data_IF_789094990941
#
_entry.id   IF_789094990941
#
_cell.length_a   1.000
_cell.length_b   1.000
_cell.length_c   1.000
_cell.angle_alpha   90.00
_cell.angle_beta   90.00
_cell.angle_gamma   90.00
#
_symmetry.space_group_name_H-M   'P 1'
#
loop_
_entity.id
_entity.type
_entity.pdbx_description
1 polymer ?
#
# COMPACT_ATOMS: atom_id res chain seq x y z
N UNK A 1 32.70 15.55 5.48
CA UNK A 1 31.58 14.85 6.39
C UNK A 1 30.67 14.42 5.53
N UNK A 2 30.51 13.01 4.71
CA UNK A 2 29.35 13.22 3.85
C UNK A 2 28.22 12.11 4.95
N UNK A 3 27.04 13.18 5.08
CA UNK A 3 26.27 12.40 5.73
C UNK A 3 25.54 10.99 4.84
N UNK A 4 25.62 9.60 5.22
CA UNK A 4 25.62 8.83 5.13
C UNK A 4 24.23 8.63 5.41
N UNK A 5 23.01 9.10 4.52
CA UNK A 5 21.56 8.71 4.82
C UNK A 5 21.03 6.89 4.65
N UNK A 6 21.59 6.60 5.72
CA UNK A 6 21.50 5.32 6.01
C UNK A 6 20.06 5.00 6.16
N UNK A 7 18.89 4.97 4.94
CA UNK A 7 18.02 4.97 4.51
C UNK A 7 17.24 4.32 3.16
N UNK A 8 18.19 4.16 2.51
CA UNK A 8 18.31 3.11 1.43
C UNK A 8 17.04 1.80 2.14
N UNK A 9 16.13 1.95 2.67
CA UNK A 9 15.37 1.01 3.20
C UNK A 9 15.13 0.02 1.36
N UNK A 10 15.58 -0.87 1.57
CA UNK A 10 15.41 -1.57 0.39
C UNK A 10 14.06 -1.20 -0.38
N UNK A 11 13.76 -0.92 -1.61
CA UNK A 11 12.27 -0.13 -2.52
C UNK A 11 12.10 -1.43 -2.90
N UNK A 12 12.85 -2.99 -2.95
CA UNK A 12 11.66 -3.90 -3.29
C UNK A 12 10.78 -4.34 -2.55
N UNK A 13 10.84 -4.09 -0.75
CA UNK A 13 10.38 -4.89 0.39
C UNK A 13 9.84 -3.73 1.42
N UNK A 14 9.13 -2.43 0.88
CA UNK A 14 8.53 -1.42 1.27
C UNK A 14 6.93 -2.05 1.59
N UNK A 15 6.70 -2.60 2.27
CA UNK A 15 5.27 -2.67 2.64
C UNK A 15 4.35 -1.50 3.32
N UNK A 16 3.14 -1.34 3.24
CA UNK A 16 2.58 -0.87 3.79
C UNK A 16 0.88 -1.23 3.37
N UNK A 17 0.54 -1.10 5.37
CA UNK A 17 -0.94 -1.58 5.47
C UNK A 17 -2.50 -0.58 5.11
N UNK A 18 -2.76 -0.19 4.86
CA UNK A 18 -4.01 0.31 3.94
C UNK A 18 -5.05 -0.01 4.75
N UNK A 19 -6.55 0.88 4.92
CA UNK A 19 -7.56 0.52 5.32
C UNK A 19 -8.68 0.95 3.96
N UNK A 20 -8.88 0.07 3.71
CA UNK A 20 -10.05 0.85 2.22
C UNK A 20 -11.23 1.96 2.88
N UNK A 21 -11.74 2.65 2.81
CA UNK A 21 -13.07 3.46 2.58
C UNK A 21 -14.39 3.46 1.35
N UNK A 22 -13.64 3.26 0.53
CA UNK A 22 -14.49 2.92 -0.40
C UNK A 22 -14.34 1.72 -1.24
N UNK A 23 -15.04 0.96 -1.73
CA UNK A 23 -15.01 -0.42 -2.60
C UNK A 23 -14.24 -0.32 -3.53
N UNK A 24 -13.40 -1.24 -3.95
CA UNK A 24 -12.30 -1.08 -4.98
C UNK A 24 -12.31 -2.31 -5.77
N UNK A 25 -12.50 -2.36 -7.00
CA UNK A 25 -13.17 -3.60 -7.38
C UNK A 25 -11.87 -4.62 -7.96
N UNK A 26 -11.67 -5.57 -7.79
CA UNK A 26 -10.64 -6.53 -8.32
C UNK A 26 -9.57 -5.85 -8.86
N UNK A 27 -8.22 -5.97 -8.69
CA UNK A 27 -6.81 -5.68 -9.31
C UNK A 27 -5.79 -6.46 -9.68
N UNK A 28 -4.61 -6.17 -10.82
CA UNK A 28 -3.19 -7.28 -10.69
C UNK A 28 -2.88 -5.93 -9.62
N UNK A 29 -1.56 -6.65 -8.82
CA UNK A 29 -0.98 -6.07 -8.28
C UNK A 29 0.86 -6.14 -8.99
N UNK A 30 1.43 -5.64 -8.46
CA UNK A 30 2.54 -5.98 -9.09
C UNK A 30 3.48 -6.93 -9.00
N UNK A 31 3.13 -8.09 -8.57
CA UNK A 31 3.39 -9.45 -8.44
C UNK A 31 2.77 -10.57 -9.59
N UNK A 32 1.75 -9.34 -10.30
CA UNK A 32 0.69 -10.23 -11.42
C UNK A 32 -0.67 -10.77 -10.40
N UNK A 33 -0.37 -10.66 -9.24
CA UNK A 33 -1.33 -11.47 -8.59
C UNK A 33 -3.00 -10.80 -8.94
N UNK A 34 -3.57 -11.45 -8.88
CA UNK A 34 -5.48 -10.93 -8.37
C UNK A 34 -5.35 -10.52 -7.58
N UNK A 35 -5.69 -9.28 -6.78
CA UNK A 35 -6.22 -8.88 -5.44
C UNK A 35 -7.97 -7.91 -5.47
N UNK A 36 -8.49 -8.58 -4.48
CA UNK A 36 -9.83 -8.04 -4.01
C UNK A 36 -11.11 -9.05 -4.98
N UNK A 37 -11.87 -8.40 -5.02
CA UNK A 37 -12.33 -6.84 -4.67
C UNK A 37 -12.35 -6.55 -3.29
N UNK A 38 -12.39 -5.51 -2.60
CA UNK A 38 -12.30 -5.10 -1.26
C UNK A 38 -13.50 -4.42 -0.84
N UNK A 39 -14.02 -4.01 0.10
CA UNK A 39 -15.46 -3.40 0.43
C UNK A 39 -14.63 -2.16 1.58
N UNK A 40 -15.36 -1.01 1.96
CA UNK A 40 -15.13 0.03 3.03
C UNK A 40 -14.47 -1.37 4.27
N UNK A 41 -13.57 -0.63 4.93
CA UNK A 41 -12.98 -1.13 6.36
C UNK A 41 -12.10 -2.22 5.89
N UNK A 42 -12.10 -3.07 4.42
CA UNK A 42 -11.10 -4.23 4.42
C UNK A 42 -9.84 -3.49 4.60
N UNK A 43 -9.04 -4.19 5.56
CA UNK A 43 -7.68 -3.95 5.51
C UNK A 43 -6.51 -4.79 4.52
N UNK A 44 -5.80 -4.32 3.81
CA UNK A 44 -4.97 -4.63 3.14
C UNK A 44 -3.46 -4.36 3.19
N UNK A 45 -1.90 -5.35 3.27
CA UNK A 45 -0.72 -5.21 2.94
C UNK A 45 -0.02 -5.32 1.98
N UNK A 46 0.28 -3.62 1.41
CA UNK A 46 0.69 -4.00 -0.02
C UNK A 46 2.16 -3.88 -0.52
N UNK A 47 2.74 -3.51 -1.50
CA UNK A 47 3.65 -2.71 -1.84
C UNK A 47 3.15 -1.07 -1.60
N UNK A 48 4.33 -0.28 -1.16
CA UNK A 48 4.21 0.92 -0.85
C UNK A 48 3.81 1.85 -1.84
N UNK A 49 3.81 1.63 -3.53
CA UNK A 49 3.08 2.56 -4.36
C UNK A 49 1.71 2.14 -4.48
N UNK A 50 1.21 1.09 -4.67
CA UNK A 50 0.35 0.23 -4.74
C UNK A 50 -1.02 1.11 -3.37
N UNK A 51 -0.26 0.92 -2.45
CA UNK A 51 -1.00 1.25 -1.06
C UNK A 51 -0.83 3.22 -1.32
N UNK A 52 0.16 3.75 -1.89
CA UNK A 52 0.16 5.20 -1.62
C UNK A 52 -1.20 5.51 -3.06
N UNK A 53 -1.04 4.93 -4.30
CA UNK A 53 -2.11 4.95 -5.27
C UNK A 53 -3.62 5.37 -4.90
N UNK A 54 -3.69 4.47 -3.75
CA UNK A 54 -4.75 4.42 -3.30
C UNK A 54 -4.99 5.59 -1.95
N UNK A 55 -4.29 5.61 -1.54
CA UNK A 55 -4.44 6.34 -0.47
C UNK A 55 -5.14 8.20 -1.71
N UNK A 56 -3.89 8.24 -2.46
CA UNK A 56 -3.66 9.95 -3.52
C UNK A 56 -4.88 9.82 -4.17
N UNK A 57 -5.40 8.61 -4.40
CA UNK A 57 -6.96 8.78 -5.36
C UNK A 57 -8.19 8.65 -4.20
N UNK A 58 -7.81 8.59 -2.50
CA UNK A 58 -9.24 8.83 -1.81
C UNK A 58 -9.93 8.06 -1.73
N UNK A 59 -9.39 6.30 -1.95
CA UNK A 59 -10.07 5.01 -1.99
C UNK A 59 -9.56 4.44 -0.75
N UNK A 60 -8.49 4.76 -0.11
CA UNK A 60 -7.92 3.91 0.95
C UNK A 60 -7.04 4.82 2.15
N UNK A 61 -7.31 4.84 3.13
CA UNK A 61 -6.29 5.59 4.27
C UNK A 61 -5.03 4.47 4.50
N UNK A 62 -4.21 5.08 5.21
CA UNK A 62 -3.19 4.53 5.77
C UNK A 62 -3.80 4.01 7.17
N UNK A 63 -3.74 2.75 7.83
CA UNK A 63 -3.31 1.54 9.25
C UNK A 63 -2.11 1.69 9.55
N UNK A 64 -2.12 1.92 10.22
CA UNK A 64 -0.91 1.37 11.24
C UNK A 64 -1.08 0.32 12.14
N UNK A 65 -0.66 -0.96 12.64
CA UNK A 65 -0.95 -1.89 13.29
C UNK A 65 0.28 -1.92 14.15
N UNK A 66 -0.04 -1.34 15.55
CA UNK A 66 1.23 -0.71 16.58
C UNK A 66 0.93 -1.98 17.07
#
# INVERSE_FOLDING_TARGET
>A
MILKIHGITDPKKQMKTIRFIKKVRAFEDLAGKKRGPFKPDDVLRIHIDTANLFILKGKAKEFDID
#
